data_IF_860096547330
#
_entry.id   IF_860096547330
#
_cell.length_a   1.000
_cell.length_b   1.000
_cell.length_c   1.000
_cell.angle_alpha   90.00
_cell.angle_beta   90.00
_cell.angle_gamma   90.00
#
_symmetry.space_group_name_H-M   'P 1'
#
loop_
_entity.id
_entity.type
_entity.pdbx_description
1 polymer ?
#
# COMPACT_ATOMS: atom_id res chain seq x y z
N UNK A 1 -15.33 11.14 16.05
CA UNK A 1 -15.39 9.71 16.03
C UNK A 1 -13.70 9.39 15.65
N UNK A 2 -13.57 8.33 16.77
CA UNK A 2 -12.40 7.64 16.83
C UNK A 2 -12.14 6.95 15.38
N UNK A 3 -11.33 6.95 14.44
CA UNK A 3 -11.15 6.18 13.02
C UNK A 3 -10.48 4.35 14.20
N UNK A 4 -11.49 3.94 13.58
CA UNK A 4 -11.37 2.26 13.63
C UNK A 4 -9.74 1.67 13.38
N UNK A 5 -9.30 2.09 13.33
CA UNK A 5 -7.97 1.87 12.45
C UNK A 5 -6.37 2.30 13.29
N UNK A 6 -6.61 3.18 14.18
CA UNK A 6 -5.73 3.89 15.55
C UNK A 6 -4.86 4.29 15.07
N UNK A 7 -4.66 4.80 14.00
CA UNK A 7 -3.52 5.78 13.33
C UNK A 7 -4.15 7.26 12.82
N UNK A 8 -3.18 8.15 12.76
CA UNK A 8 -3.14 9.52 11.72
C UNK A 8 -2.26 9.91 11.12
N UNK A 9 -3.15 10.38 9.72
CA UNK A 9 -2.78 10.51 8.48
C UNK A 9 -2.05 12.45 8.44
N UNK A 10 -0.55 12.20 8.04
CA UNK A 10 -0.18 13.14 8.42
C UNK A 10 0.31 14.10 6.59
N UNK A 11 0.36 15.41 6.74
CA UNK A 11 0.97 15.83 5.63
C UNK A 11 1.53 16.78 5.84
N UNK A 12 2.80 17.33 5.63
CA UNK A 12 3.55 18.48 5.49
C UNK A 12 2.96 19.45 4.38
N UNK A 13 2.76 20.79 4.49
CA UNK A 13 2.44 22.10 3.79
C UNK A 13 3.71 23.43 4.00
N UNK A 14 3.07 24.17 2.88
CA UNK A 14 4.02 25.56 3.43
C UNK A 14 3.78 26.26 5.20
N UNK A 15 2.13 26.20 5.40
CA UNK A 15 1.52 26.77 7.21
C UNK A 15 2.00 25.65 7.86
N UNK A 16 2.42 24.87 7.69
CA UNK A 16 2.74 23.46 8.94
C UNK A 16 1.99 21.80 8.72
N UNK A 17 2.07 21.65 9.63
CA UNK A 17 1.66 19.84 10.03
C UNK A 17 -0.27 20.04 9.42
N UNK A 18 -0.63 19.47 8.14
CA UNK A 18 -2.22 18.80 8.96
C UNK A 18 -2.16 17.14 9.42
N UNK A 19 -3.16 17.04 10.45
CA UNK A 19 -3.55 15.75 10.92
C UNK A 19 -5.08 15.37 10.44
N UNK A 20 -5.48 14.42 9.99
CA UNK A 20 -6.23 13.78 9.69
C UNK A 20 -6.43 12.27 9.88
N UNK A 21 -8.10 11.79 10.04
CA UNK A 21 -8.13 10.41 10.00
C UNK A 21 -8.94 10.05 8.71
N UNK A 22 -8.65 11.05 7.91
CA UNK A 22 -9.89 11.11 6.49
C UNK A 22 -8.14 11.00 5.30
N UNK A 23 -8.61 10.29 4.66
CA UNK A 23 -7.82 10.61 2.94
C UNK A 23 -8.07 12.12 2.34
N UNK A 24 -9.78 12.20 2.15
CA UNK A 24 -9.89 13.30 1.12
C UNK A 24 -9.61 14.54 2.39
N UNK A 25 -9.39 14.76 3.31
CA UNK A 25 -8.31 16.30 3.98
C UNK A 25 -6.94 15.95 3.55
N UNK A 26 -6.23 15.12 3.52
CA UNK A 26 -4.80 14.82 3.23
C UNK A 26 -4.35 15.00 1.56
N UNK A 27 -5.20 14.23 0.96
CA UNK A 27 -5.13 13.84 -0.89
C UNK A 27 -6.41 14.44 -0.97
N UNK A 28 -5.87 15.12 -2.09
CA UNK A 28 -6.76 16.04 -3.19
C UNK A 28 -7.62 15.21 -4.02
N UNK A 29 -9.18 14.89 -3.52
CA UNK A 29 -9.62 14.73 -4.36
C UNK A 29 -10.42 14.69 -5.65
N UNK A 30 -10.22 13.85 -6.75
CA UNK A 30 -10.90 14.45 -8.01
C UNK A 30 -12.65 14.40 -7.78
N UNK A 31 -12.95 15.10 -8.08
CA UNK A 31 -14.62 15.35 -7.84
C UNK A 31 -15.57 14.91 -9.02
N UNK A 32 -15.16 14.94 -10.05
CA UNK A 32 -15.40 14.60 -11.04
C UNK A 32 -15.64 12.93 -11.98
N UNK A 33 -14.74 12.27 -11.11
CA UNK A 33 -14.81 10.94 -11.67
C UNK A 33 -14.28 10.17 -10.41
N UNK A 34 -14.57 8.52 -10.56
CA UNK A 34 -14.49 7.93 -9.14
C UNK A 34 -12.61 7.45 -10.20
N UNK A 35 -11.92 7.77 -8.99
CA UNK A 35 -10.28 8.17 -9.03
C UNK A 35 -9.56 6.28 -8.50
N UNK A 36 -8.66 5.96 -9.39
CA UNK A 36 -8.15 4.73 -9.08
C UNK A 36 -6.52 5.16 -8.89
N UNK A 37 -6.39 4.68 -7.46
CA UNK A 37 -4.95 4.46 -6.76
C UNK A 37 -4.26 3.49 -7.46
N UNK A 38 -2.91 3.56 -8.15
CA UNK A 38 -2.32 2.80 -8.11
C UNK A 38 -0.91 2.89 -7.79
N UNK A 39 -0.55 1.77 -6.89
CA UNK A 39 0.68 1.43 -6.19
C UNK A 39 1.71 0.60 -6.66
N UNK A 40 2.70 1.06 -7.44
CA UNK A 40 3.69 0.23 -8.45
C UNK A 40 5.23 0.45 -7.71
N UNK A 41 5.82 -1.20 -7.29
CA UNK A 41 6.46 -1.63 -6.73
C UNK A 41 7.46 -1.89 -7.26
N UNK A 42 8.99 -2.23 -6.91
CA UNK A 42 9.53 -3.72 -7.53
C UNK A 42 9.39 -4.85 -7.15
N UNK A 43 8.99 -5.08 -5.73
CA UNK A 43 9.05 -6.18 -4.85
C UNK A 43 7.08 -6.40 -4.36
N UNK A 44 7.37 -7.43 -4.12
CA UNK A 44 5.68 -7.35 -3.40
C UNK A 44 5.38 -7.40 -1.93
N UNK A 45 6.30 -7.22 -1.07
CA UNK A 45 6.93 -6.43 0.10
C UNK A 45 7.26 -5.33 0.85
N UNK A 46 7.22 -4.41 -0.87
CA UNK A 46 7.68 -3.22 -0.64
C UNK A 46 6.18 -2.41 -0.58
N UNK A 47 4.73 -3.14 -1.02
CA UNK A 47 3.91 -2.16 -1.01
C UNK A 47 3.52 -2.75 0.49
N UNK A 48 3.84 -3.66 1.07
CA UNK A 48 3.25 -3.72 2.38
C UNK A 48 4.13 -2.86 3.50
N UNK A 49 5.17 -2.81 3.37
CA UNK A 49 6.57 -2.06 3.87
C UNK A 49 6.24 -0.58 3.89
N UNK A 50 6.17 -0.07 2.57
CA UNK A 50 6.37 1.16 2.19
C UNK A 50 4.75 2.16 2.58
N UNK A 51 3.59 1.31 1.89
CA UNK A 51 2.61 1.90 2.08
C UNK A 51 1.56 1.05 2.85
N UNK A 52 1.60 -0.42 3.51
CA UNK A 52 0.64 -0.71 3.78
C UNK A 52 -0.68 -0.26 4.53
N UNK A 53 0.05 1.17 5.81
CA UNK A 53 -1.30 1.47 6.45
C UNK A 53 -2.30 2.89 5.67
N UNK A 54 -1.56 2.95 4.35
CA UNK A 54 -2.39 3.49 3.32
C UNK A 54 -3.40 3.07 2.37
N UNK A 55 -2.75 1.74 2.43
CA UNK A 55 -3.59 0.47 1.48
C UNK A 55 -5.18 0.31 2.10
N UNK A 56 -4.20 -0.30 3.57
CA UNK A 56 -5.48 -0.17 4.62
C UNK A 56 -6.53 0.68 4.98
N UNK A 57 -5.89 2.31 4.46
CA UNK A 57 -6.59 3.22 4.91
C UNK A 57 -7.94 3.72 3.38
N UNK A 58 -7.25 3.38 2.74
CA UNK A 58 -7.91 3.49 1.46
C UNK A 58 -8.73 2.30 0.79
N UNK A 59 -8.48 1.67 1.27
CA UNK A 59 -9.60 -0.06 1.56
C UNK A 59 -10.86 0.66 2.30
N UNK A 60 -10.30 0.73 3.54
CA UNK A 60 -11.20 0.87 4.63
C UNK A 60 -12.88 2.27 4.01
N UNK A 61 -11.64 3.41 3.14
CA UNK A 61 -12.69 4.56 2.85
C UNK A 61 -13.05 4.15 0.88
N UNK A 62 -12.78 2.83 0.88
CA UNK A 62 -13.52 2.31 -0.35
C UNK A 62 -13.00 2.85 -1.58
N UNK A 63 -11.82 3.50 -1.50
CA UNK A 63 -10.75 3.71 -2.64
C UNK A 63 -10.64 2.79 -3.99
N UNK A 64 -10.97 2.55 -5.27
CA UNK A 64 -10.39 1.77 -6.04
C UNK A 64 -8.86 1.59 -5.84
N UNK A 65 -8.45 0.45 -5.81
CA UNK A 65 -6.62 -0.09 -5.32
C UNK A 65 -6.48 -0.85 -6.41
N UNK A 66 -5.35 -0.60 -7.27
CA UNK A 66 -4.35 -1.86 -8.02
C UNK A 66 -3.56 -1.69 -7.10
N UNK A 67 -2.38 -2.60 -6.75
CA UNK A 67 -1.00 -2.60 -6.46
C UNK A 67 -0.16 -3.69 -8.01
N UNK A 68 0.48 -3.22 -8.21
CA UNK A 68 1.85 -3.43 -9.57
C UNK A 68 2.95 -3.73 -8.86
N UNK A 69 3.36 -5.10 -8.96
CA UNK A 69 4.93 -5.71 -8.60
C UNK A 69 5.06 -5.92 -9.97
N UNK A 70 6.52 -5.29 -10.04
CA UNK A 70 7.27 -5.53 -11.16
C UNK A 70 8.24 -6.77 -11.25
N UNK A 71 8.17 -6.93 -10.36
CA UNK A 71 9.55 -8.16 -10.38
C UNK A 71 8.95 -9.23 -9.48
N UNK A 72 9.45 -10.67 -10.16
CA UNK A 72 8.55 -11.85 -9.41
C UNK A 72 9.28 -12.28 -7.73
N UNK A 73 10.36 -11.17 -7.69
CA UNK A 73 11.22 -11.43 -6.29
C UNK A 73 12.17 -12.48 -6.35
N UNK A 74 12.42 -13.18 -7.64
CA UNK A 74 13.18 -14.74 -7.69
C UNK A 74 14.37 -14.57 -6.51
N UNK A 75 15.13 -13.37 -6.56
CA UNK A 75 16.36 -13.36 -5.80
C UNK A 75 16.67 -12.81 -4.53
N UNK A 76 15.32 -13.21 -3.87
CA UNK A 76 15.02 -12.71 -2.50
C UNK A 76 15.04 -13.90 -1.46
N UNK A 77 15.71 -15.03 -1.92
CA UNK A 77 15.82 -16.14 -1.14
C UNK A 77 17.00 -16.06 0.27
N UNK A 78 16.42 -16.86 1.13
CA UNK A 78 17.46 -16.53 2.16
C UNK A 78 18.41 -18.14 2.22
N UNK A 79 18.01 -19.20 1.71
CA UNK A 79 18.72 -20.78 1.52
C UNK A 79 18.70 -20.48 0.12
N UNK A 80 19.64 -21.32 -0.21
CA UNK A 80 19.82 -22.05 -1.75
C UNK A 80 18.89 -23.49 -2.49
N UNK A 81 18.45 -23.82 -1.18
CA UNK A 81 17.64 -24.72 -1.01
C UNK A 81 16.19 -24.67 -2.01
N UNK A 82 15.68 -23.01 -1.38
CA UNK A 82 14.51 -22.20 -2.14
C UNK A 82 14.62 -21.34 -2.93
N UNK A 83 15.75 -21.33 -3.41
CA UNK A 83 15.80 -20.69 -4.92
C UNK A 83 15.27 -21.04 -6.18
N UNK A 84 14.74 -21.88 -6.47
CA UNK A 84 13.83 -22.35 -7.26
C UNK A 84 12.35 -22.06 -7.14
N UNK A 85 11.77 -22.20 -5.75
CA UNK A 85 10.79 -21.73 -5.47
C UNK A 85 10.10 -20.81 -4.93
N UNK A 86 11.21 -19.99 -4.77
CA UNK A 86 10.87 -18.17 -3.74
C UNK A 86 9.99 -17.40 -4.52
N UNK A 87 9.79 -17.28 -6.21
CA UNK A 87 9.12 -16.49 -6.74
C UNK A 87 7.63 -17.40 -6.04
N UNK A 88 7.38 -18.19 -6.30
CA UNK A 88 6.15 -19.11 -6.05
C UNK A 88 5.80 -18.52 -4.49
N UNK A 89 6.18 -18.94 -3.54
CA UNK A 89 6.40 -18.84 -2.40
C UNK A 89 5.65 -17.04 -1.73
N UNK A 90 6.38 -16.35 -2.43
CA UNK A 90 6.00 -14.44 -2.48
C UNK A 90 4.86 -14.56 -2.73
N UNK A 91 4.30 -15.47 -4.12
CA UNK A 91 3.04 -15.25 -5.04
C UNK A 91 2.00 -15.57 -3.72
N UNK A 92 2.18 -16.36 -3.27
CA UNK A 92 1.05 -16.82 -2.53
C UNK A 92 1.35 -15.88 -0.83
N UNK A 93 2.76 -15.43 -0.63
CA UNK A 93 2.46 -14.25 0.36
C UNK A 93 2.03 -13.27 -0.12
N UNK A 94 1.96 -13.11 -0.52
CA UNK A 94 1.39 -11.43 -1.58
C UNK A 94 -0.21 -11.81 -1.45
N UNK A 95 -0.95 -12.97 -1.61
CA UNK A 95 -2.12 -13.12 -2.04
C UNK A 95 -2.98 -13.09 -0.84
N UNK A 96 -2.34 -13.15 0.41
CA UNK A 96 -2.54 -13.18 1.81
C UNK A 96 -2.32 -12.43 2.41
N UNK A 97 -1.54 -11.29 1.63
CA UNK A 97 -1.07 -10.01 2.27
C UNK A 97 -1.75 -8.68 1.41
N UNK A 98 -2.44 -9.30 0.21
CA UNK A 98 -3.00 -7.80 0.10
C UNK A 98 -4.50 -8.25 -0.21
#
# INVERSE_FOLDING_TARGET
>A
MSDQNGFQLVRRQAGGLIRSANLGDIFPAEKERPELWLFLVPHDDDAVIGCGLLLQKAAAEKKQIRVLISSDGAMGYCDLKTKKDIAAIRVRETRVSL
#
